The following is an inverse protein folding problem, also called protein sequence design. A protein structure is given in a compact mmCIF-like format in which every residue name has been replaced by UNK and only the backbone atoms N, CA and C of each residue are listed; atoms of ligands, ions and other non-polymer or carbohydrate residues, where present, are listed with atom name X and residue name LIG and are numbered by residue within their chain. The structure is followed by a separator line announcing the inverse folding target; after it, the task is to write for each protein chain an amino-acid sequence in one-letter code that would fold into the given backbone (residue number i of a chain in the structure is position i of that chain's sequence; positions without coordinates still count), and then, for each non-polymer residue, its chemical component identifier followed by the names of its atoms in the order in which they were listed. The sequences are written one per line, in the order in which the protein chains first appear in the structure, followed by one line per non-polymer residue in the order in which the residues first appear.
data_IF_813854167842
#
_entry.id   IF_813854167842
#
_cell.length_a   1.000
_cell.length_b   1.000
_cell.length_c   1.000
_cell.angle_alpha   90.00
_cell.angle_beta   90.00
_cell.angle_gamma   90.00
#
_symmetry.space_group_name_H-M   'P 1'
#
loop_
_entity.id
_entity.type
_entity.pdbx_description
1 polymer ?
#
# COMPACT_ATOMS: atom_id res chain seq x y z
N UNK A 1 -25.11 11.16 -15.05
CA UNK A 1 -25.49 10.36 -14.39
C UNK A 1 -27.09 9.64 -14.81
N UNK A 2 -28.09 11.04 -14.79
CA UNK A 2 -29.50 10.62 -15.37
C UNK A 2 -29.53 9.97 -16.82
N UNK A 3 -28.77 10.16 -18.03
CA UNK A 3 -28.84 9.48 -19.08
C UNK A 3 -28.60 8.39 -19.05
N UNK A 4 -27.70 7.60 -18.15
CA UNK A 4 -27.64 6.38 -18.61
C UNK A 4 -27.89 5.32 -17.68
N UNK A 5 -28.99 5.54 -16.54
CA UNK A 5 -30.17 5.19 -15.45
C UNK A 5 -30.37 3.62 -15.90
N UNK A 6 -30.89 3.65 -16.74
CA UNK A 6 -30.99 1.99 -17.26
C UNK A 6 -29.80 1.06 -17.27
N UNK A 7 -28.32 1.45 -18.36
CA UNK A 7 -27.33 0.65 -17.91
C UNK A 7 -26.91 0.34 -16.45
N UNK A 8 -26.99 1.96 -15.77
CA UNK A 8 -26.64 1.37 -14.45
C UNK A 8 -27.41 1.09 -12.96
N UNK A 9 -28.91 0.41 -13.63
CA UNK A 9 -29.33 -0.05 -12.95
C UNK A 9 -29.39 -1.99 -12.88
N UNK A 10 -28.18 -2.06 -14.15
CA UNK A 10 -27.84 -3.61 -13.83
C UNK A 10 -26.08 -3.65 -14.09
N UNK A 11 -25.34 -2.41 -13.75
CA UNK A 11 -24.12 -2.67 -13.55
C UNK A 11 -23.56 -2.63 -12.40
N UNK A 12 -22.20 -2.72 -11.91
CA UNK A 12 -21.35 -3.06 -11.18
C UNK A 12 -20.40 -1.80 -11.06
N UNK A 13 -20.71 -0.97 -10.30
CA UNK A 13 -19.78 0.68 -10.18
C UNK A 13 -18.85 0.90 -9.14
N UNK A 14 -17.59 1.03 -9.24
CA UNK A 14 -16.90 1.18 -9.00
C UNK A 14 -15.92 2.61 -8.79
N UNK A 15 -16.30 3.48 -8.24
CA UNK A 15 -15.30 4.64 -8.13
C UNK A 15 -14.21 4.52 -6.45
N UNK A 16 -13.01 4.78 -7.25
CA UNK A 16 -11.77 4.61 -6.42
C UNK A 16 -10.81 5.58 -6.49
N UNK A 17 -10.11 6.06 -5.40
CA UNK A 17 -8.75 6.60 -5.27
C UNK A 17 -7.98 5.44 -5.53
N UNK A 18 -6.59 5.67 -6.42
CA UNK A 18 -5.71 5.48 -6.05
C UNK A 18 -4.67 5.60 -4.35
N UNK A 19 -5.02 6.46 -3.72
CA UNK A 19 -4.58 6.82 -2.80
C UNK A 19 -5.58 8.24 -1.91
N UNK A 20 -5.60 8.46 -1.05
CA UNK A 20 -6.57 9.67 -0.34
C UNK A 20 -5.20 11.14 0.08
N UNK A 21 -6.02 12.17 0.27
CA UNK A 21 -5.22 13.10 0.14
C UNK A 21 -3.99 13.59 0.16
N UNK A 22 -3.23 13.65 -0.53
CA UNK A 22 -1.59 13.86 -0.65
C UNK A 22 -1.21 15.22 -0.93
N UNK A 23 -1.88 16.04 -0.83
CA UNK A 23 -1.60 17.67 -0.95
C UNK A 23 -2.18 18.21 0.06
N UNK A 24 -1.66 19.95 0.26
CA UNK A 24 -1.43 20.90 1.29
C UNK A 24 -0.92 20.05 2.67
N UNK A 25 -1.72 21.50 3.39
CA UNK A 25 -0.75 21.39 5.11
C UNK A 25 -1.67 20.15 5.80
N UNK A 26 -2.82 20.11 5.23
CA UNK A 26 -3.48 18.47 5.54
C UNK A 26 -2.27 17.28 6.08
N UNK A 27 -1.50 17.28 4.53
CA UNK A 27 -0.57 16.07 5.25
C UNK A 27 0.39 15.80 5.84
N UNK A 28 0.20 17.05 6.54
CA UNK A 28 1.74 17.01 7.72
C UNK A 28 0.90 16.84 9.31
N UNK A 29 -0.43 16.59 9.16
CA UNK A 29 -1.49 16.56 10.33
C UNK A 29 -1.22 14.65 10.42
N UNK A 30 -1.97 14.00 11.96
CA UNK A 30 -1.86 12.74 11.93
C UNK A 30 -2.72 12.14 10.77
N UNK A 31 -3.74 12.43 10.69
CA UNK A 31 -4.96 12.50 10.00
C UNK A 31 -4.82 12.48 8.54
N UNK A 32 -3.97 13.24 7.98
CA UNK A 32 -3.48 13.50 6.31
C UNK A 32 -2.42 12.14 6.56
N UNK A 33 -1.71 12.16 7.12
CA UNK A 33 -0.56 10.75 7.36
C UNK A 33 -1.11 9.48 7.50
N UNK A 34 -2.40 9.48 7.55
CA UNK A 34 -3.53 7.91 7.27
C UNK A 34 -4.21 8.70 5.94
N UNK A 35 -4.63 9.50 6.16
CA UNK A 35 -5.44 9.59 4.88
C UNK A 35 -4.26 8.80 3.50
N UNK A 36 -3.60 9.31 3.37
CA UNK A 36 -2.53 8.98 2.44
C UNK A 36 -2.53 8.08 1.72
N UNK A 37 -2.84 6.93 2.80
CA UNK A 37 -2.64 5.28 2.74
C UNK A 37 -3.95 4.94 2.84
N UNK A 38 -5.42 5.58 2.95
CA UNK A 38 -6.65 5.06 2.98
C UNK A 38 -7.09 5.72 1.40
N UNK A 39 -7.16 5.36 0.50
CA UNK A 39 -7.98 5.48 -0.52
C UNK A 39 -9.40 5.24 -0.72
N UNK A 40 -9.96 6.23 -1.40
CA UNK A 40 -11.75 5.83 -0.99
C UNK A 40 -12.45 4.97 -1.95
N UNK A 41 -13.34 4.21 -1.06
CA UNK A 41 -14.08 3.26 -2.23
C UNK A 41 -15.49 3.56 -2.27
N UNK A 42 -16.10 3.88 -3.34
CA UNK A 42 -17.48 3.53 -3.16
C UNK A 42 -18.06 2.31 -4.07
N UNK A 43 -18.76 1.54 -4.09
CA UNK A 43 -19.54 0.48 -4.88
C UNK A 43 -20.74 0.72 -5.27
N UNK A 44 -21.59 0.88 -6.23
CA UNK A 44 -22.78 0.36 -6.91
C UNK A 44 -23.40 -0.44 -7.06
N UNK A 45 -23.85 -1.57 -6.85
CA UNK A 45 -24.08 -3.18 -7.25
C UNK A 45 -25.48 -2.58 -8.07
N UNK A 46 -25.79 -3.82 -8.96
CA UNK A 46 -26.80 -4.27 -10.13
C UNK A 46 -27.71 -3.63 -9.06
N UNK A 47 -29.16 -2.99 -9.55
CA UNK A 47 -30.56 -2.61 -8.25
C UNK A 47 -31.46 -4.21 -7.95
N UNK A 48 -31.42 -4.80 -8.98
CA UNK A 48 -32.43 -6.30 -8.53
C UNK A 48 -31.55 -6.75 -7.22
N UNK A 49 -30.06 -7.20 -7.44
CA UNK A 49 -29.47 -7.56 -6.71
C UNK A 49 -29.16 -7.24 -4.62
N UNK A 50 -29.96 -5.86 -5.18
CA UNK A 50 -30.32 -4.92 -4.16
C UNK A 50 -31.19 -5.37 -3.33
N UNK A 51 -32.22 -6.18 -4.31
CA UNK A 51 -33.41 -5.92 -3.91
C UNK A 51 -33.22 -7.75 -3.32
N UNK A 52 -33.24 -8.14 -4.31
CA UNK A 52 -33.43 -10.02 -4.45
C UNK A 52 -32.36 -10.60 -3.71
N UNK A 53 -31.38 -9.89 -2.95
CA UNK A 53 -29.88 -11.02 -2.78
C UNK A 53 -29.85 -10.27 -1.37
N UNK A 54 -28.86 -10.90 -0.69
CA UNK A 54 -27.95 -10.26 0.81
C UNK A 54 -27.12 -9.91 0.11
N UNK A 55 -26.71 -9.62 -0.90
CA UNK A 55 -25.43 -8.67 -1.16
C UNK A 55 -25.53 -7.41 -0.48
N UNK A 56 -26.33 -6.45 -0.53
CA UNK A 56 -26.16 -5.05 0.00
C UNK A 56 -25.83 -5.28 1.50
N UNK A 57 -26.42 -5.84 2.17
CA UNK A 57 -26.15 -6.36 3.65
C UNK A 57 -25.09 -6.35 4.04
N UNK A 58 -24.64 -7.70 2.97
CA UNK A 58 -23.08 -8.29 3.30
C UNK A 58 -22.14 -7.20 3.21
N UNK A 59 -22.59 -6.75 1.91
CA UNK A 59 -21.78 -5.34 1.83
C UNK A 59 -21.49 -3.85 2.86
N UNK A 60 -22.55 -4.12 3.25
CA UNK A 60 -23.06 -2.37 4.63
C UNK A 60 -21.87 -3.42 6.07
N UNK A 61 -22.13 -4.24 6.12
CA UNK A 61 -21.42 -5.17 7.18
C UNK A 61 -19.86 -5.03 6.58
N UNK A 62 -19.03 -5.53 5.38
CA UNK A 62 -18.25 -5.60 5.49
C UNK A 62 -17.06 -4.25 5.12
N UNK A 63 -18.15 -2.93 4.81
CA UNK A 63 -17.29 -2.20 4.71
C UNK A 63 -17.36 -1.60 6.23
N UNK A 64 -17.59 -1.81 7.07
CA UNK A 64 -16.93 -1.86 8.65
C UNK A 64 -16.11 -2.20 9.00
N UNK A 65 -15.44 -2.94 8.15
CA UNK A 65 -14.07 -3.40 8.40
C UNK A 65 -12.85 -3.27 7.90
N UNK A 66 -11.64 -3.37 8.10
CA UNK A 66 -10.42 -3.18 7.14
C UNK A 66 -10.27 -3.69 5.67
N UNK A 67 -11.06 -3.24 4.69
CA UNK A 67 -10.53 -3.63 3.05
C UNK A 67 -9.27 -2.92 3.05
N UNK A 68 -9.09 -4.03 1.56
CA UNK A 68 -7.64 -3.50 0.61
C UNK A 68 -8.05 -3.50 -0.74
N UNK A 69 -7.04 -3.42 -1.52
CA UNK A 69 -7.27 -3.62 -3.13
C UNK A 69 -7.33 -4.95 -3.32
N UNK A 70 -6.62 -5.83 -2.49
CA UNK A 70 -6.84 -7.57 -2.67
C UNK A 70 -8.19 -7.51 -2.82
N UNK A 71 -9.11 -7.36 -1.58
CA UNK A 71 -10.36 -7.31 -1.95
C UNK A 71 -11.15 -6.69 -3.18
N UNK A 72 -10.69 -5.66 -3.42
CA UNK A 72 -11.51 -5.09 -4.84
C UNK A 72 -11.25 -6.46 -6.23
N UNK A 73 -10.15 -6.87 -6.18
CA UNK A 73 -9.71 -7.68 -7.03
C UNK A 73 -9.74 -8.99 -6.63
N UNK A 74 -10.34 -9.36 -5.66
CA UNK A 74 -11.07 -10.56 -5.60
C UNK A 74 -13.19 -10.14 -5.74
N UNK A 75 -13.43 -8.93 -5.25
CA UNK A 75 -15.12 -8.75 -5.55
C UNK A 75 -14.86 -8.49 -6.93
N UNK A 76 -14.02 -7.99 -8.03
CA UNK A 76 -13.84 -8.63 -9.52
C UNK A 76 -14.11 -9.70 -10.55
N UNK A 77 -13.27 -10.32 -9.75
CA UNK A 77 -12.97 -11.89 -10.23
C UNK A 77 -14.00 -12.85 -9.76
N UNK A 78 -14.71 -12.29 -8.41
CA UNK A 78 -16.27 -12.63 -7.73
C UNK A 78 -17.58 -12.42 -9.44
N UNK A 79 -17.47 -11.32 -9.28
CA UNK A 79 -18.69 -10.94 -10.27
C UNK A 79 -18.12 -11.76 -11.66
N UNK A 80 -17.44 -11.42 -12.08
CA UNK A 80 -17.15 -12.47 -13.70
C UNK A 80 -16.70 -13.78 -13.25
N UNK A 81 -16.51 -14.42 -12.05
CA UNK A 81 -16.74 -16.14 -11.97
C UNK A 81 -15.72 -16.89 -12.81
N UNK A 82 -14.34 -16.85 -12.56
CA UNK A 82 -13.44 -17.53 -13.21
C UNK A 82 -13.84 -18.91 -12.16
N UNK A 83 -14.01 -20.01 -12.88
CA UNK A 83 -14.13 -21.07 -12.34
C UNK A 83 -12.78 -21.98 -12.43
N UNK A 84 -11.69 -21.97 -11.77
CA UNK A 84 -10.46 -22.67 -11.83
C UNK A 84 -10.66 -24.03 -11.10
N UNK A 85 -11.42 -24.91 -11.44
CA UNK A 85 -11.58 -26.76 -11.40
C UNK A 85 -9.91 -26.93 -12.17
N UNK A 86 -9.08 -27.28 -11.45
CA UNK A 86 -8.05 -28.83 -11.65
C UNK A 86 -7.49 -28.76 -13.07
N UNK A 87 -6.61 -29.27 -12.75
CA UNK A 87 -5.03 -29.47 -13.78
C UNK A 87 -5.86 -31.77 -14.44
N UNK A 88 -6.90 -31.62 -15.37
CA UNK A 88 -6.68 -32.83 -16.28
C UNK A 88 -7.48 -32.36 -17.12
N UNK A 89 -6.61 -32.41 -18.32
CA UNK A 89 -6.66 -32.79 -19.88
C UNK A 89 -7.82 -32.28 -20.34
N UNK A 90 -8.43 -31.24 -20.57
CA UNK A 90 -8.65 -30.21 -22.21
C UNK A 90 -8.98 -29.01 -22.21
N UNK A 91 -8.30 -27.92 -23.05
CA UNK A 91 -8.09 -26.45 -23.48
C UNK A 91 -9.65 -26.57 -23.86
N UNK A 92 -10.57 -25.62 -22.69
CA UNK A 92 -11.71 -24.79 -22.83
C UNK A 92 -11.76 -23.75 -21.79
N UNK A 93 -11.14 -23.45 -21.41
CA UNK A 93 -11.49 -21.99 -20.48
C UNK A 93 -12.75 -21.64 -20.86
N UNK A 94 -14.16 -21.95 -19.82
CA UNK A 94 -15.17 -21.43 -19.55
C UNK A 94 -14.98 -20.61 -18.41
N UNK A 95 -14.90 -19.58 -18.71
CA UNK A 95 -14.85 -17.84 -17.87
C UNK A 95 -16.27 -17.72 -18.02
N UNK A 96 -16.93 -18.81 -16.68
CA UNK A 96 -18.34 -18.59 -16.69
C UNK A 96 -18.63 -16.81 -16.08
N UNK A 97 -19.19 -16.23 -16.76
CA UNK A 97 -19.00 -14.58 -16.79
C UNK A 97 -20.14 -14.01 -15.72
N UNK A 98 -21.07 -14.60 -15.47
CA UNK A 98 -21.74 -14.59 -14.40
C UNK A 98 -21.96 -15.90 -12.85
N UNK A 99 -22.55 -16.04 -11.83
CA UNK A 99 -22.73 -16.86 -10.80
C UNK A 99 -23.98 -17.38 -11.32
N UNK A 100 -23.68 -18.89 -11.29
CA UNK A 100 -25.47 -19.91 -11.66
C UNK A 100 -26.16 -19.45 -10.66
N UNK A 101 -25.47 -19.09 -9.30
CA UNK A 101 -26.57 -18.89 -8.52
C UNK A 101 -27.26 -17.56 -8.50
N UNK A 102 -26.84 -16.76 -8.89
CA UNK A 102 -27.31 -15.37 -9.19
C UNK A 102 -27.03 -14.62 -7.97
N UNK A 103 -25.78 -14.97 -7.92
CA UNK A 103 -24.93 -13.62 -6.36
C UNK A 103 -25.59 -14.49 -5.17
N UNK A 104 -26.17 -15.42 -4.95
CA UNK A 104 -27.31 -15.83 -4.03
C UNK A 104 -26.16 -17.43 -2.93
N UNK A 105 -25.25 -17.42 -3.55
CA UNK A 105 -24.01 -17.92 -2.67
C UNK A 105 -22.98 -16.84 -2.03
N UNK A 106 -23.60 -16.78 -0.91
CA UNK A 106 -23.04 -15.73 -0.17
C UNK A 106 -21.24 -16.21 1.03
N UNK A 107 -21.41 -16.93 0.96
CA UNK A 107 -20.47 -17.94 2.01
C UNK A 107 -19.17 -17.60 1.40
N UNK A 108 -18.07 -17.46 2.34
CA UNK A 108 -16.74 -17.20 2.34
C UNK A 108 -15.97 -17.47 0.87
N UNK A 109 -15.56 -16.98 0.35
CA UNK A 109 -14.93 -17.78 -0.90
C UNK A 109 -13.34 -17.33 -0.96
N UNK A 110 -12.55 -18.42 -1.00
CA UNK A 110 -11.02 -18.48 -1.06
C UNK A 110 -11.07 -18.50 -2.82
N UNK A 111 -10.09 -17.63 -3.35
CA UNK A 111 -10.41 -17.84 -5.21
C UNK A 111 -8.11 -18.33 -5.14
N UNK A 112 -8.39 -19.15 -5.23
CA UNK A 112 -6.50 -19.82 -5.66
C UNK A 112 -5.93 -18.53 -6.14
N UNK A 113 -4.58 -18.54 -5.52
CA UNK A 113 -3.92 -17.39 -5.88
C UNK A 113 -4.19 -16.03 -5.93
N UNK A 114 -5.44 -15.56 -4.97
CA UNK A 114 -5.40 -14.03 -4.29
C UNK A 114 -5.34 -14.20 -3.03
N UNK A 115 -5.30 -12.89 -2.77
CA UNK A 115 -4.81 -11.96 -1.58
C UNK A 115 -6.14 -11.87 -0.37
N UNK A 116 -7.19 -11.68 -1.18
CA UNK A 116 -8.03 -10.77 -0.84
C UNK A 116 -9.67 -11.68 -1.03
N UNK A 117 -10.29 -11.05 -0.24
CA UNK A 117 -11.80 -11.67 0.32
C UNK A 117 -12.83 -10.88 -0.36
N UNK A 118 -13.40 -10.98 -1.40
CA UNK A 118 -14.53 -10.51 -1.89
C UNK A 118 -15.80 -9.82 -1.11
N UNK A 119 -15.92 -8.48 -1.29
CA UNK A 119 -16.39 -8.00 -0.14
C UNK A 119 -18.54 -8.13 -1.00
N UNK A 120 -18.47 -8.99 -1.28
CA UNK A 120 -19.72 -8.98 -1.80
C UNK A 120 -20.04 -10.47 -1.40
N UNK A 121 -19.10 -10.88 -0.61
CA UNK A 121 -19.66 -12.23 -0.04
C UNK A 121 -19.31 -12.02 1.91
N UNK A 122 -19.63 -12.88 2.48
CA UNK A 122 -19.38 -12.85 3.75
C UNK A 122 -18.21 -13.15 4.03
N UNK A 123 -17.05 -12.44 4.58
CA UNK A 123 -15.87 -12.45 4.41
C UNK A 123 -15.32 -13.40 5.84
N UNK A 124 -14.17 -14.11 5.54
CA UNK A 124 -13.74 -15.01 6.68
C UNK A 124 -13.51 -14.11 8.22
N UNK A 125 -14.34 -14.83 9.32
CA UNK A 125 -14.16 -14.73 10.97
C UNK A 125 -12.99 -14.86 11.35
N UNK A 126 -12.24 -13.86 10.63
CA UNK A 126 -10.38 -13.61 10.75
C UNK A 126 -10.65 -11.88 10.71
N UNK A 127 -9.74 -11.68 12.19
CA UNK A 127 -9.43 -10.06 12.81
C UNK A 127 -8.93 -9.42 11.86
N UNK A 128 -9.57 -8.53 10.51
CA UNK A 128 -9.14 -7.66 9.83
C UNK A 128 -7.94 -6.76 10.12
N UNK A 129 -6.36 -7.24 9.89
CA UNK A 129 -5.99 -5.81 10.74
C UNK A 129 -4.00 -5.82 9.64
N UNK A 130 -3.53 -5.22 10.01
CA UNK A 130 -2.28 -5.10 9.07
C UNK A 130 -1.52 -6.72 9.78
N UNK A 131 -1.67 -7.15 10.41
CA UNK A 131 -0.61 -8.92 10.83
C UNK A 131 -1.55 -9.55 10.47
N UNK A 132 -2.90 -9.62 9.91
CA UNK A 132 -3.39 -10.71 9.47
C UNK A 132 -4.09 -10.08 7.67
N UNK A 133 -4.08 -9.19 7.32
CA UNK A 133 -3.91 -8.51 5.93
C UNK A 133 -2.68 -8.71 5.13
N UNK A 134 -2.85 -8.95 4.30
CA UNK A 134 -1.66 -8.44 3.22
C UNK A 134 -0.99 -7.23 2.89
N UNK A 135 -0.93 -5.93 3.97
CA UNK A 135 -1.02 -4.87 4.42
C UNK A 135 0.76 -4.64 4.26
N UNK A 136 1.22 -4.23 3.39
CA UNK A 136 2.74 -3.91 3.79
C UNK A 136 3.06 -2.57 4.97
N UNK A 137 3.84 -3.01 5.96
CA UNK A 137 3.51 -2.07 7.06
C UNK A 137 4.13 -0.59 7.09
N UNK A 138 4.62 -0.01 5.98
CA UNK A 138 4.84 1.51 5.27
C UNK A 138 2.96 1.82 5.06
N UNK A 139 2.23 1.27 4.03
CA UNK A 139 0.54 1.29 4.29
C UNK A 139 -0.45 0.78 5.46
N UNK A 140 0.20 0.45 6.08
CA UNK A 140 -0.33 -0.06 7.55
C UNK A 140 -1.41 1.49 8.33
N UNK A 141 -2.32 0.95 8.33
CA UNK A 141 -3.16 2.61 8.72
C UNK A 141 -3.90 1.75 10.27
N UNK A 142 -3.20 1.02 11.37
CA UNK A 142 -3.72 0.09 11.94
C UNK A 142 -2.45 1.19 13.87
N UNK A 143 -3.17 1.72 14.18
CA UNK A 143 -2.35 2.63 15.18
C UNK A 143 -1.58 2.09 16.15
N UNK A 144 -0.82 2.39 16.31
CA UNK A 144 0.39 1.75 17.21
C UNK A 144 1.08 2.98 18.40
N UNK A 145 0.85 2.43 19.28
CA UNK A 145 1.60 3.40 20.29
C UNK A 145 2.93 3.52 19.84
N UNK A 146 3.57 4.66 20.35
CA UNK A 146 5.22 5.20 20.07
C UNK A 146 5.24 5.82 20.56
N UNK A 147 6.94 5.75 20.85
CA UNK A 147 7.38 6.42 21.94
C UNK A 147 8.53 7.21 21.48
N UNK A 148 8.72 8.48 21.17
CA UNK A 148 9.89 9.29 20.53
C UNK A 148 10.90 9.29 21.36
N UNK A 149 11.97 9.05 20.61
CA UNK A 149 13.49 8.50 21.07
C UNK A 149 14.41 9.68 20.60
N UNK A 150 15.57 10.07 21.44
CA UNK A 150 16.81 10.61 21.07
C UNK A 150 17.25 10.19 19.36
N UNK A 151 16.93 11.51 18.69
CA UNK A 151 17.55 11.42 17.21
C UNK A 151 19.16 11.69 17.14
N UNK A 152 19.71 11.98 18.01
CA UNK A 152 21.01 12.12 18.44
C UNK A 152 22.12 10.67 18.66
N UNK A 153 21.72 10.08 19.83
CA UNK A 153 22.10 8.84 19.93
C UNK A 153 22.92 8.11 19.16
N UNK A 154 24.32 7.04 18.82
CA UNK A 154 24.85 6.01 17.81
C UNK A 154 23.57 5.30 17.46
N UNK A 155 22.25 5.05 18.21
CA UNK A 155 21.30 3.73 17.35
C UNK A 155 20.69 5.10 16.48
N UNK A 156 20.70 5.89 16.39
CA UNK A 156 20.05 6.78 15.76
C UNK A 156 20.39 7.14 14.06
N UNK A 157 21.88 7.53 14.48
CA UNK A 157 23.03 7.94 13.63
C UNK A 157 22.87 5.94 12.43
N UNK A 158 23.15 4.93 13.25
CA UNK A 158 23.27 3.60 12.81
C UNK A 158 21.71 3.67 11.99
N UNK A 159 20.75 3.94 12.29
CA UNK A 159 19.51 3.85 11.61
C UNK A 159 19.42 4.68 10.44
N UNK A 160 20.00 6.09 10.73
CA UNK A 160 19.77 6.58 9.52
C UNK A 160 20.94 6.27 8.05
N UNK A 161 21.91 5.76 8.43
CA UNK A 161 22.92 5.26 7.82
C UNK A 161 22.61 3.66 7.03
N UNK A 162 21.83 2.96 7.92
CA UNK A 162 20.81 1.64 7.09
C UNK A 162 19.97 2.01 5.72
N UNK A 163 19.19 3.31 6.16
CA UNK A 163 18.15 3.87 5.19
C UNK A 163 19.03 4.72 4.58
N UNK A 164 20.15 5.29 4.64
CA UNK A 164 20.62 5.68 3.45
C UNK A 164 21.35 4.45 2.36
N UNK A 165 21.72 3.63 3.11
CA UNK A 165 22.54 2.86 2.42
C UNK A 165 21.24 1.88 1.44
N UNK A 166 20.08 1.73 2.08
CA UNK A 166 18.73 0.79 1.72
C UNK A 166 18.81 1.25 -0.10
N UNK A 167 18.48 2.93 0.64
CA UNK A 167 17.90 4.05 -0.46
C UNK A 167 18.90 3.83 -1.66
N UNK A 168 20.26 3.94 -1.79
CA UNK A 168 21.67 3.69 -2.33
C UNK A 168 21.58 2.27 -3.07
N UNK A 169 21.14 1.18 -2.43
CA UNK A 169 20.69 -0.52 -3.04
C UNK A 169 19.75 -0.32 -4.03
N UNK A 170 18.76 0.63 -3.61
CA UNK A 170 17.07 0.61 -4.72
C UNK A 170 18.06 1.13 -5.81
N UNK A 171 18.83 2.47 -5.99
CA UNK A 171 19.53 2.95 -6.77
C UNK A 171 20.68 2.06 -8.36
N UNK A 172 21.08 1.44 -7.28
CA UNK A 172 21.68 0.00 -7.41
C UNK A 172 21.61 -0.72 -8.16
N UNK A 173 20.59 -1.25 -7.66
CA UNK A 173 19.95 -2.65 -8.43
C UNK A 173 18.83 -2.20 -9.38
N UNK A 174 18.89 -1.01 -9.82
CA UNK A 174 17.70 -0.44 -10.97
C UNK A 174 18.56 0.24 -11.31
N UNK A 175 20.31 0.05 -11.60
CA UNK A 175 21.13 0.48 -12.42
C UNK A 175 21.30 2.30 -12.77
N UNK A 176 20.54 2.82 -11.57
CA UNK A 176 20.71 4.27 -12.21
C UNK A 176 22.01 5.21 -10.91
N UNK A 177 22.91 4.35 -10.59
CA UNK A 177 23.84 5.08 -9.78
C UNK A 177 24.83 5.73 -10.90
N UNK A 178 24.63 5.54 -12.11
CA UNK A 178 25.82 6.71 -12.88
C UNK A 178 24.88 8.16 -13.08
N UNK A 179 23.57 8.22 -12.95
CA UNK A 179 22.77 9.09 -13.41
C UNK A 179 22.43 9.82 -11.52
N UNK A 180 22.16 8.83 -10.78
CA UNK A 180 21.74 9.73 -9.74
C UNK A 180 23.22 9.72 -8.44
N UNK A 181 22.66 10.89 -7.82
CA UNK A 181 23.85 11.06 -6.79
C UNK A 181 23.61 9.93 -5.50
N UNK A 182 25.01 9.71 -5.06
CA UNK A 182 25.20 8.91 -3.65
C UNK A 182 24.21 9.59 -2.19
N UNK A 183 23.13 8.98 -2.00
CA UNK A 183 22.53 9.64 -0.37
C UNK A 183 23.26 9.24 0.44
N UNK A 184 23.49 10.65 1.13
CA UNK A 184 24.14 10.55 2.64
C UNK A 184 23.33 11.14 3.84
N UNK A 185 23.34 10.53 4.81
CA UNK A 185 22.80 11.24 6.06
C UNK A 185 23.40 12.66 6.48
N UNK A 186 21.97 13.47 6.42
CA UNK A 186 22.63 14.72 7.26
C UNK A 186 22.42 14.41 8.84
N UNK A 187 20.81 14.68 8.77
CA UNK A 187 19.73 14.04 10.47
C UNK A 187 18.72 13.80 10.32
N UNK A 188 18.70 12.76 11.35
CA UNK A 188 17.61 12.56 11.99
C UNK A 188 16.54 13.08 12.32
N UNK A 189 15.23 13.38 11.79
CA UNK A 189 14.47 14.04 11.83
C UNK A 189 13.50 13.83 13.28
N UNK A 190 13.49 12.04 12.91
CA UNK A 190 12.01 11.75 14.01
C UNK A 190 12.67 10.15 13.86
N UNK A 191 12.95 9.75 15.05
CA UNK A 191 12.54 8.32 15.19
C UNK A 191 11.60 8.04 16.81
N UNK A 192 10.66 7.07 15.89
CA UNK A 192 9.39 6.54 17.18
C UNK A 192 9.53 5.09 17.17
N UNK A 193 9.82 4.70 18.30
CA UNK A 193 9.94 3.40 18.48
C UNK A 193 8.58 2.73 19.08
N UNK A 194 8.33 1.74 18.61
CA UNK A 194 6.62 1.25 18.70
C UNK A 194 7.19 0.66 19.85
N UNK A 195 5.89 0.22 21.19
CA UNK A 195 5.79 0.40 22.09
C UNK A 195 5.82 -1.40 22.52
N UNK A 196 5.47 -1.82 21.55
CA UNK A 196 5.07 -3.42 21.37
C UNK A 196 6.39 -3.88 20.94
N UNK A 197 7.39 -4.94 22.08
CA UNK A 197 8.70 -5.73 21.71
C UNK A 197 7.87 -7.14 21.29
N UNK A 198 8.76 -6.94 19.89
CA UNK A 198 8.57 -8.48 19.36
C UNK A 198 9.70 -9.58 19.61
N UNK A 199 9.53 -9.97 20.56
CA UNK A 199 10.79 -11.23 20.95
C UNK A 199 12.35 -10.87 21.02
N UNK A 200 12.50 -9.70 21.68
CA UNK A 200 13.32 -8.99 21.92
C UNK A 200 13.50 -8.02 20.57
N UNK A 201 13.23 -8.09 19.84
CA UNK A 201 12.98 -6.99 18.32
C UNK A 201 12.47 -5.76 18.75
N UNK A 202 12.81 -4.66 18.53
CA UNK A 202 12.55 -3.35 18.42
C UNK A 202 12.40 -2.89 17.21
N UNK A 203 11.15 -1.85 16.99
CA UNK A 203 10.65 -1.52 15.72
C UNK A 203 10.41 -0.48 16.06
N UNK A 204 10.62 0.86 14.91
CA UNK A 204 11.20 2.21 15.16
C UNK A 204 10.64 2.67 13.46
N UNK A 205 9.78 3.58 13.39
CA UNK A 205 9.46 3.89 12.24
C UNK A 205 10.61 5.75 12.43
N UNK A 206 11.46 5.97 11.44
CA UNK A 206 12.52 6.76 11.37
C UNK A 206 11.87 7.82 10.30
N UNK A 207 12.08 8.75 10.54
CA UNK A 207 12.43 10.14 9.32
C UNK A 207 13.70 10.68 8.95
N UNK A 208 14.54 10.89 8.18
CA UNK A 208 15.92 10.83 7.86
C UNK A 208 15.96 11.68 7.16
N UNK A 209 16.75 13.09 6.72
CA UNK A 209 17.00 13.92 5.71
C UNK A 209 18.25 13.45 5.41
N UNK A 210 18.08 13.32 4.24
CA UNK A 210 20.06 13.73 3.58
C UNK A 210 20.55 14.94 2.88
N UNK A 211 21.67 14.68 2.94
CA UNK A 211 22.70 15.75 2.70
C UNK A 211 22.71 16.59 1.37
N UNK A 212 22.70 17.78 1.54
CA UNK A 212 23.54 18.83 0.02
C UNK A 212 23.87 17.65 -0.95
N UNK A 213 23.29 18.22 -2.21
CA UNK A 213 22.50 18.48 -3.18
C UNK A 213 20.71 18.36 -2.77
N UNK A 214 20.72 16.72 -2.13
CA UNK A 214 19.07 16.91 -2.56
C UNK A 214 18.38 17.30 -1.20
N UNK A 215 18.88 17.12 0.07
CA UNK A 215 17.75 17.26 0.87
C UNK A 215 16.78 16.60 1.35
N UNK A 216 17.22 15.35 0.94
CA UNK A 216 16.03 14.40 0.94
C UNK A 216 15.16 13.91 1.88
N UNK A 217 14.07 13.97 2.33
CA UNK A 217 13.48 13.46 3.41
C UNK A 217 12.65 12.09 3.20
N UNK A 218 13.44 10.83 3.64
CA UNK A 218 12.45 9.73 3.51
C UNK A 218 12.13 9.65 4.74
N UNK A 219 11.48 8.21 4.92
CA UNK A 219 10.65 7.92 6.15
C UNK A 219 10.31 6.07 5.42
N UNK A 220 10.84 5.46 6.92
CA UNK A 220 11.03 4.07 7.19
C UNK A 220 10.70 3.63 7.97
N UNK A 221 10.11 2.17 8.12
CA UNK A 221 9.98 1.15 9.10
C UNK A 221 11.60 0.50 9.39
N UNK A 222 11.62 0.32 10.12
CA UNK A 222 13.18 -0.59 10.26
C UNK A 222 12.85 -1.02 12.16
N UNK A 223 13.70 -2.23 11.69
CA UNK A 223 13.84 -3.42 12.54
C UNK A 223 15.38 -3.25 13.41
N UNK A 224 15.25 -3.46 14.71
CA UNK A 224 16.50 -3.60 15.23
C UNK A 224 16.48 -4.99 16.05
N UNK A 225 17.54 -5.76 15.45
CA UNK A 225 17.87 -7.32 16.09
C UNK A 225 18.10 -7.56 17.45
N UNK A 226 18.38 -8.11 18.72
CA UNK A 226 18.90 -7.93 19.64
C UNK A 226 20.93 -8.11 19.28
N UNK A 227 21.24 -8.63 18.19
CA UNK A 227 22.65 -8.21 17.99
C UNK A 227 23.12 -6.98 17.32
N UNK A 228 22.08 -6.28 17.56
CA UNK A 228 22.52 -4.88 16.76
C UNK A 228 22.16 -4.28 15.32
N UNK A 229 21.93 -6.07 14.42
CA UNK A 229 21.76 -5.73 13.14
C UNK A 229 20.12 -4.83 12.84
N UNK A 230 20.43 -3.58 12.38
CA UNK A 230 19.25 -3.50 11.88
C UNK A 230 19.20 -3.79 10.19
N UNK A 231 17.62 -3.75 9.60
CA UNK A 231 17.43 -3.78 9.08
C UNK A 231 15.84 -3.08 8.36
N UNK A 232 15.80 -2.62 7.31
CA UNK A 232 14.72 -2.04 6.62
C UNK A 232 13.27 -2.54 6.58
N UNK A 233 12.04 -2.38 7.08
CA UNK A 233 10.47 -3.15 5.98
C UNK A 233 10.09 -2.56 5.56
N UNK A 234 9.54 -3.16 4.50
CA UNK A 234 9.08 -2.63 3.34
C UNK A 234 9.98 -1.51 2.81
N UNK A 235 8.64 -0.68 2.22
CA UNK A 235 9.36 0.35 1.09
C UNK A 235 9.82 1.43 1.75
N UNK A 236 10.73 2.15 1.01
CA UNK A 236 11.17 3.58 2.06
C UNK A 236 10.14 4.67 1.11
N UNK A 237 9.76 5.53 2.19
CA UNK A 237 9.07 6.43 1.35
C UNK A 237 9.59 7.91 0.94
N UNK A 238 9.51 8.25 0.12
CA UNK A 238 9.92 9.57 -0.34
C UNK A 238 8.69 10.82 0.46
N UNK A 239 8.54 11.78 0.87
CA UNK A 239 7.73 12.64 1.90
C UNK A 239 7.66 13.99 1.52
N UNK A 240 8.71 14.60 1.14
CA UNK A 240 8.56 15.68 0.31
C UNK A 240 8.93 15.64 -1.52
N UNK A 241 8.56 16.32 -1.83
CA UNK A 241 8.40 16.68 -3.23
C UNK A 241 9.93 16.46 -3.85
N UNK A 242 10.73 15.51 -4.97
CA UNK A 242 11.12 15.27 -5.94
C UNK A 242 11.30 16.01 -7.38
N UNK A 243 9.54 16.86 -7.88
CA UNK A 243 9.38 17.10 -9.02
C UNK A 243 10.97 16.95 -10.19
N UNK A 244 11.85 17.59 -10.91
CA UNK A 244 12.43 17.77 -11.74
C UNK A 244 13.61 16.87 -11.34
N UNK A 245 14.33 17.07 -10.11
CA UNK A 245 15.60 16.30 -9.24
C UNK A 245 15.40 14.74 -9.75
N UNK A 246 14.88 14.18 -10.38
CA UNK A 246 14.58 12.98 -10.77
C UNK A 246 14.70 12.52 -12.48
N UNK A 247 14.62 13.65 -13.00
CA UNK A 247 14.29 13.59 -14.35
C UNK A 247 15.31 12.67 -15.45
N UNK A 248 16.65 12.77 -14.75
CA UNK A 248 17.51 11.85 -15.47
C UNK A 248 17.34 10.34 -15.50
N UNK A 249 16.52 9.90 -15.11
CA UNK A 249 15.87 8.49 -15.44
C UNK A 249 14.39 8.38 -15.13
N UNK A 250 13.32 7.26 -15.91
CA UNK A 250 12.01 7.23 -16.38
C UNK A 250 11.88 6.41 -15.42
N UNK A 251 12.37 5.92 -14.70
CA UNK A 251 11.78 4.32 -13.90
C UNK A 251 10.84 4.99 -12.31
N UNK A 252 9.60 5.19 -12.70
CA UNK A 252 8.45 5.62 -11.64
C UNK A 252 9.14 5.12 -10.13
N UNK A 253 9.20 4.06 -10.25
CA UNK A 253 9.54 3.03 -8.87
C UNK A 253 11.24 3.55 -8.16
N UNK A 254 11.87 4.32 -9.04
CA UNK A 254 13.32 4.86 -8.59
C UNK A 254 13.30 6.30 -8.50
N UNK A 255 12.64 6.90 -9.54
CA UNK A 255 12.46 8.36 -9.02
C UNK A 255 12.66 8.74 -7.84
N UNK A 256 11.65 8.23 -6.85
CA UNK A 256 11.44 8.83 -5.59
C UNK A 256 13.08 8.80 -4.86
N UNK A 257 14.00 7.97 -5.18
CA UNK A 257 15.31 7.69 -4.52
C UNK A 257 16.36 8.44 -5.34
N UNK A 258 16.49 8.97 -6.51
CA UNK A 258 17.05 9.65 -7.13
C UNK A 258 17.25 10.95 -7.23
N UNK A 259 18.19 11.73 -6.99
CA UNK A 259 18.85 12.98 -7.28
C UNK A 259 19.66 13.30 -8.36
N UNK A 260 19.37 14.03 -9.48
CA UNK A 260 20.21 13.81 -10.57
C UNK A 260 21.57 14.59 -10.56
N UNK A 261 22.81 14.01 -10.92
CA UNK A 261 24.00 14.40 -10.84
C UNK A 261 24.51 15.61 -11.67
N UNK A 262 23.38 15.85 -12.76
CA UNK A 262 23.56 16.52 -13.98
C UNK A 262 21.78 17.16 -13.87
N UNK A 263 21.52 18.27 -13.56
CA UNK A 263 20.39 19.10 -13.31
C UNK A 263 19.45 19.08 -14.70
N UNK A 264 20.67 19.62 -15.46
CA UNK A 264 20.12 19.65 -16.92
C UNK A 264 19.96 18.38 -17.86
N UNK A 265 20.37 17.51 -17.01
CA UNK A 265 19.78 15.88 -18.26
C UNK A 265 17.83 16.11 -18.05
N UNK A 266 17.30 16.25 -18.88
CA UNK A 266 15.66 15.93 -19.12
C UNK A 266 15.87 14.97 -20.07
N UNK A 267 15.09 13.54 -19.76
CA UNK A 267 14.06 12.61 -20.68
C UNK A 267 12.65 12.85 -20.45
N UNK A 268 12.79 13.64 -22.14
CA UNK A 268 11.33 13.93 -22.55
C UNK A 268 11.02 13.35 -24.00
#
# INVERSE_FOLDING_TARGET
MVKHRKQLDNSFVFFMGDHGLRFGSVRKTFVGALDVNNPFLAISIPKELRKNTKMLDIMKKNAMKLQTHFDTRSAILDILKVLYEAPKLIEFFSLQFQPASNFTDTSPLEISGEKGYSYLREQPNIIRNCKNSPIPIQYCICQFNKTAVSTKNQLALSVGKQIAYSVNEELKEGNFTKQCIEMKVDQILSLLKFDQSLNGLSLYTTVVQMKNPSQAVFKANVKVLPTGKIKVLGMIERTDSYWNTANCISSEHHRPYCYCKNQNETYW
#
